data_IF_824201873043
#
_entry.id   IF_824201873043
#
_cell.length_a   1.000
_cell.length_b   1.000
_cell.length_c   1.000
_cell.angle_alpha   90.00
_cell.angle_beta   90.00
_cell.angle_gamma   90.00
#
_symmetry.space_group_name_H-M   'P 1'
#
loop_
_entity.id
_entity.type
_entity.pdbx_description
1 polymer ?
#
# COMPACT_ATOMS: atom_id res chain seq x y z
N UNK A 1 -27.40 -6.70 -22.02
CA UNK A 1 -27.10 -5.62 -22.79
C UNK A 1 -26.66 -4.34 -22.31
N UNK A 2 -27.09 -3.92 -20.77
CA UNK A 2 -26.26 -2.84 -20.27
C UNK A 2 -24.88 -3.23 -19.58
N UNK A 3 -24.82 -4.81 -19.58
CA UNK A 3 -23.15 -5.41 -19.07
C UNK A 3 -22.64 -5.73 -20.20
N UNK A 4 -23.25 -5.60 -21.59
CA UNK A 4 -22.05 -5.83 -22.97
C UNK A 4 -21.60 -3.95 -22.70
N UNK A 5 -22.29 -2.98 -22.77
CA UNK A 5 -21.67 -1.60 -22.57
C UNK A 5 -20.61 -1.21 -21.75
N UNK A 6 -21.23 -2.18 -20.23
CA UNK A 6 -19.78 -1.43 -19.12
C UNK A 6 -18.63 -2.43 -19.28
N UNK A 7 -18.87 -3.61 -19.80
CA UNK A 7 -17.51 -4.30 -20.14
C UNK A 7 -16.62 -3.54 -21.57
N UNK A 8 -17.54 -3.17 -22.20
CA UNK A 8 -16.53 -2.48 -23.38
C UNK A 8 -16.16 -1.30 -22.97
N UNK A 9 -16.65 -0.50 -22.08
CA UNK A 9 -16.55 0.59 -21.29
C UNK A 9 -14.31 0.36 -20.68
N UNK A 10 -14.94 -0.47 -20.15
CA UNK A 10 -13.89 -1.25 -19.17
C UNK A 10 -12.59 -1.63 -20.05
N UNK A 11 -12.33 -2.20 -20.72
CA UNK A 11 -11.94 -3.04 -21.70
C UNK A 11 -11.12 -1.65 -22.73
N UNK A 12 -11.60 -1.00 -22.97
CA UNK A 12 -11.21 0.86 -23.29
C UNK A 12 -10.29 1.27 -22.39
N UNK A 13 -11.01 1.22 -21.28
CA UNK A 13 -10.24 2.41 -20.29
C UNK A 13 -8.82 1.75 -19.71
N UNK A 14 -9.03 0.14 -19.66
CA UNK A 14 -7.78 -0.85 -18.81
C UNK A 14 -6.84 -0.60 -20.31
N UNK A 15 -6.86 -0.75 -21.45
CA UNK A 15 -6.30 -0.81 -22.47
C UNK A 15 -5.51 0.94 -23.04
N UNK A 16 -6.28 2.12 -22.49
CA UNK A 16 -5.25 3.32 -22.70
C UNK A 16 -4.47 3.26 -21.05
N UNK A 17 -4.97 3.28 -19.71
CA UNK A 17 -4.40 3.16 -18.60
C UNK A 17 -3.36 2.16 -18.83
N UNK A 18 -2.76 1.05 -19.63
CA UNK A 18 -1.56 0.04 -19.80
C UNK A 18 -0.87 1.15 -20.69
N UNK A 19 -1.46 1.38 -22.35
CA UNK A 19 -1.19 2.29 -22.93
C UNK A 19 -0.03 3.84 -22.62
N UNK A 20 -0.93 4.54 -21.71
CA UNK A 20 -0.09 5.61 -21.15
C UNK A 20 1.13 5.30 -19.70
N UNK A 21 1.01 3.38 -19.46
CA UNK A 21 1.77 2.98 -18.05
C UNK A 21 1.87 3.89 -17.08
N UNK A 22 0.15 4.08 -16.87
CA UNK A 22 0.20 4.96 -15.97
C UNK A 22 1.10 4.09 -14.62
N UNK A 23 0.71 3.15 -13.93
CA UNK A 23 1.22 2.75 -13.06
C UNK A 23 2.67 2.74 -12.91
N UNK A 24 3.63 2.19 -13.89
CA UNK A 24 4.87 2.78 -13.64
C UNK A 24 5.44 4.59 -13.33
N UNK A 25 4.11 4.98 -14.18
CA UNK A 25 4.53 6.62 -13.70
C UNK A 25 4.43 6.81 -12.15
N UNK A 26 2.96 6.28 -11.21
CA UNK A 26 2.52 6.73 -10.11
C UNK A 26 3.56 5.89 -9.43
N UNK A 27 4.06 4.58 -9.52
CA UNK A 27 5.23 4.25 -8.82
C UNK A 27 6.54 4.99 -8.57
N UNK A 28 6.66 5.41 -10.04
CA UNK A 28 7.99 6.31 -9.59
C UNK A 28 8.43 7.52 -8.99
N UNK A 29 6.61 8.23 -9.26
CA UNK A 29 6.47 9.74 -8.67
C UNK A 29 6.54 9.26 -7.21
N UNK A 30 5.42 8.08 -6.42
CA UNK A 30 5.89 7.63 -5.53
C UNK A 30 7.15 7.18 -4.33
N UNK A 31 7.91 6.73 -5.49
CA UNK A 31 9.20 6.80 -4.80
C UNK A 31 10.57 7.50 -5.08
N UNK A 32 10.05 8.51 -5.56
CA UNK A 32 11.05 9.72 -5.46
C UNK A 32 10.53 10.90 -4.88
N UNK A 33 8.76 10.75 -4.28
CA UNK A 33 8.63 11.43 -3.54
C UNK A 33 8.95 11.20 -1.97
N UNK A 34 9.02 9.82 -1.63
CA UNK A 34 10.04 9.95 -0.37
C UNK A 34 11.28 9.95 -0.29
N UNK A 35 11.81 9.44 -1.41
CA UNK A 35 13.31 10.00 -1.50
C UNK A 35 13.86 10.99 -1.12
N UNK A 36 13.22 12.51 -1.91
CA UNK A 36 13.32 13.70 -2.05
C UNK A 36 12.62 14.90 -1.62
N UNK A 37 11.33 13.72 -0.54
CA UNK A 37 10.55 14.40 0.06
C UNK A 37 9.08 15.31 -0.94
N UNK A 38 9.12 15.34 -2.43
CA UNK A 38 8.31 15.68 -3.38
C UNK A 38 9.16 15.13 -4.71
N UNK A 39 7.61 15.29 -5.10
CA UNK A 39 8.23 14.90 -7.17
C UNK A 39 6.79 15.39 -7.73
N UNK A 40 6.68 15.63 -8.83
CA UNK A 40 5.53 16.19 -10.09
C UNK A 40 5.63 15.26 -11.28
N UNK A 41 4.74 14.86 -11.72
CA UNK A 41 4.36 14.64 -12.93
C UNK A 41 4.04 15.55 -13.52
N UNK A 42 4.81 15.41 -14.92
CA UNK A 42 4.24 16.71 -15.49
C UNK A 42 3.85 15.92 -17.29
N UNK A 43 2.77 15.94 -17.46
CA UNK A 43 2.28 15.48 -18.76
C UNK A 43 2.51 16.84 -19.87
N UNK A 44 2.76 16.16 -21.13
CA UNK A 44 3.54 16.56 -21.96
C UNK A 44 2.34 16.40 -23.16
N UNK A 45 1.52 17.02 -24.08
CA UNK A 45 0.85 17.31 -25.01
C UNK A 45 1.47 17.69 -26.67
N UNK A 46 1.47 17.20 -27.87
CA UNK A 46 2.53 17.26 -29.09
C UNK A 46 1.48 18.24 -29.36
N UNK A 47 2.48 19.37 -29.98
CA UNK A 47 1.47 20.86 -30.69
C UNK A 47 0.89 21.72 -29.40
N UNK A 48 0.80 21.64 -28.28
CA UNK A 48 0.53 22.57 -26.98
C UNK A 48 1.84 22.69 -26.68
N UNK A 49 1.25 24.16 -25.61
CA UNK A 49 2.26 24.77 -24.37
C UNK A 49 1.82 24.58 -23.53
N UNK A 50 3.38 24.29 -22.73
CA UNK A 50 2.90 23.52 -21.15
C UNK A 50 2.21 24.38 -20.45
N UNK A 51 2.20 25.77 -20.46
CA UNK A 51 1.73 26.92 -19.71
C UNK A 51 0.08 26.99 -20.16
N UNK A 52 -0.40 26.15 -21.04
CA UNK A 52 -1.75 26.45 -21.32
C UNK A 52 -2.88 25.71 -20.82
N UNK A 53 -3.92 25.77 -20.36
CA UNK A 53 -5.02 24.56 -20.07
C UNK A 53 -4.68 23.50 -21.29
N UNK A 54 -5.30 21.64 -20.37
CA UNK A 54 -5.25 20.63 -21.19
C UNK A 54 -6.70 20.98 -21.96
N UNK A 55 -7.33 21.25 -23.06
CA UNK A 55 -8.29 20.64 -23.44
C UNK A 55 -8.24 19.00 -23.87
N UNK A 56 -9.16 18.65 -22.71
CA UNK A 56 -9.43 17.10 -22.34
C UNK A 56 -10.12 16.51 -23.42
N UNK A 57 -11.11 17.54 -23.94
CA UNK A 57 -11.78 17.20 -25.41
C UNK A 57 -11.36 16.72 -26.42
N UNK A 58 -9.77 17.20 -26.77
CA UNK A 58 -9.03 17.01 -28.06
C UNK A 58 -7.84 15.72 -27.71
N UNK A 59 -8.04 15.13 -26.63
CA UNK A 59 -6.85 15.31 -25.87
C UNK A 59 -6.82 13.57 -26.58
N UNK A 60 -7.88 12.65 -27.17
CA UNK A 60 -7.58 11.04 -27.79
C UNK A 60 -6.72 11.87 -29.12
N UNK A 61 -6.62 12.50 -29.78
CA UNK A 61 -6.05 12.82 -30.87
C UNK A 61 -4.65 13.40 -30.71
N UNK A 62 -4.15 13.34 -29.94
CA UNK A 62 -2.39 14.13 -29.17
C UNK A 62 -1.79 13.04 -28.63
N UNK A 63 -0.49 12.71 -29.03
CA UNK A 63 0.21 11.99 -28.68
C UNK A 63 0.82 12.71 -26.73
N UNK A 64 0.54 11.62 -26.13
CA UNK A 64 0.46 12.45 -24.85
C UNK A 64 1.69 11.51 -24.11
N UNK A 65 2.77 12.33 -23.00
CA UNK A 65 3.84 11.76 -22.57
C UNK A 65 3.97 12.54 -21.17
N UNK A 66 4.51 11.55 -20.12
CA UNK A 66 4.87 11.94 -18.50
C UNK A 66 6.07 11.67 -18.96
N UNK A 67 6.37 12.96 -17.83
CA UNK A 67 7.96 13.23 -17.23
C UNK A 67 8.03 13.31 -15.75
N UNK A 68 8.48 12.42 -15.13
CA UNK A 68 8.65 12.48 -13.83
C UNK A 68 10.17 13.86 -13.38
N UNK A 69 9.43 14.68 -12.55
CA UNK A 69 10.71 15.66 -12.25
C UNK A 69 10.38 14.83 -10.38
N UNK A 70 12.39 15.31 -10.33
CA UNK A 70 12.12 15.27 -9.01
C UNK A 70 13.23 16.80 -8.56
N UNK A 71 13.70 17.15 -7.46
CA UNK A 71 13.85 18.11 -6.86
C UNK A 71 15.40 18.74 -7.01
N UNK A 72 16.13 17.81 -7.12
CA UNK A 72 17.76 17.00 -7.40
C UNK A 72 18.25 16.90 -9.24
N UNK A 73 17.54 16.41 -9.81
CA UNK A 73 18.09 16.94 -11.14
C UNK A 73 17.17 17.65 -12.05
N UNK A 74 16.43 18.45 -11.71
CA UNK A 74 15.39 19.26 -12.29
C UNK A 74 15.46 20.63 -11.84
N UNK A 75 15.28 21.69 -12.48
CA UNK A 75 15.89 23.15 -12.18
C UNK A 75 14.38 23.27 -11.92
N UNK A 76 13.14 23.14 -10.92
CA UNK A 76 11.55 24.02 -10.89
C UNK A 76 11.30 23.94 -9.97
N UNK A 77 10.18 25.07 -9.68
CA UNK A 77 9.37 25.25 -8.28
C UNK A 77 8.40 25.00 -8.26
N UNK A 78 7.55 24.52 -7.25
CA UNK A 78 5.86 24.39 -6.84
C UNK A 78 5.99 26.16 -7.24
N UNK A 79 4.51 26.02 -8.08
CA UNK A 79 3.45 27.58 -7.57
C UNK A 79 2.37 27.11 -6.88
N UNK A 80 2.21 28.05 -5.84
CA UNK A 80 1.31 27.74 -5.28
C UNK A 80 0.29 29.01 -4.88
N UNK A 81 -1.11 28.76 -4.68
CA UNK A 81 -1.68 29.75 -4.73
C UNK A 81 -1.83 30.54 -3.43
N UNK A 82 -1.18 31.81 -3.83
CA UNK A 82 -0.69 32.85 -2.73
C UNK A 82 -2.23 33.66 -2.05
N UNK A 83 -3.23 33.82 -3.09
CA UNK A 83 -4.74 34.26 -2.55
C UNK A 83 -5.36 33.60 -1.23
N UNK A 84 -5.17 35.06 0.21
CA UNK A 84 -5.41 34.23 1.56
C UNK A 84 -7.58 34.06 1.60
N UNK A 85 -7.97 34.72 0.30
CA UNK A 85 -9.60 34.64 0.18
C UNK A 85 -9.92 33.41 -0.60
N UNK A 86 -8.77 32.77 -1.12
CA UNK A 86 -9.33 31.52 -2.38
C UNK A 86 -9.48 30.09 -1.38
N UNK A 87 -10.27 29.56 -1.61
CA UNK A 87 -10.49 28.13 -1.29
C UNK A 87 -9.89 27.27 -1.43
N UNK A 88 -8.70 27.07 -2.68
CA UNK A 88 -7.44 26.47 -2.79
C UNK A 88 -5.74 27.44 -2.62
N UNK A 89 -6.38 28.20 -1.15
CA UNK A 89 -5.25 28.61 -0.68
C UNK A 89 -4.02 27.91 -0.06
N UNK A 90 -2.54 28.14 -0.64
CA UNK A 90 -1.58 27.27 -0.34
C UNK A 90 -1.45 26.02 -1.03
N UNK A 91 -2.49 25.62 -2.08
CA UNK A 91 -2.51 24.41 -2.78
C UNK A 91 -1.78 24.50 -4.17
N UNK A 92 -1.36 23.72 -4.75
CA UNK A 92 -0.21 23.82 -5.83
C UNK A 92 -1.22 24.28 -7.48
N UNK A 93 -0.91 25.32 -8.10
CA UNK A 93 -1.61 26.22 -8.70
C UNK A 93 -0.32 25.86 -10.08
N UNK A 94 0.84 24.89 -10.14
CA UNK A 94 0.98 24.97 -11.16
C UNK A 94 2.99 24.38 -10.79
N UNK A 95 3.54 24.13 -11.63
CA UNK A 95 5.10 23.69 -11.22
C UNK A 95 5.74 25.10 -12.63
N UNK A 96 7.09 25.61 -11.76
CA UNK A 96 7.32 25.83 -13.29
C UNK A 96 8.98 24.84 -13.25
N UNK A 97 9.34 25.18 -14.29
CA UNK A 97 10.68 23.67 -14.94
C UNK A 97 11.62 24.55 -15.70
N UNK A 98 12.61 25.01 -15.47
CA UNK A 98 13.52 25.34 -16.61
C UNK A 98 13.44 27.13 -16.63
N UNK A 99 12.26 27.56 -15.78
CA UNK A 99 12.06 29.17 -16.41
C UNK A 99 10.51 29.05 -16.88
N UNK A 100 10.20 27.93 -17.51
CA UNK A 100 8.95 27.40 -18.26
C UNK A 100 7.68 27.23 -17.04
N UNK A 101 6.07 27.98 -17.27
CA UNK A 101 5.26 27.57 -16.56
C UNK A 101 4.41 26.39 -17.00
N UNK A 102 4.15 25.02 -16.09
CA UNK A 102 3.08 24.43 -16.67
C UNK A 102 2.05 24.53 -15.80
N UNK A 103 0.35 24.45 -16.51
CA UNK A 103 -0.54 24.98 -16.11
C UNK A 103 -0.71 23.75 -14.91
N UNK A 104 -2.28 23.97 -13.77
CA UNK A 104 -2.13 22.90 -12.92
C UNK A 104 -2.83 21.52 -13.38
N UNK A 105 -3.47 21.51 -14.87
CA UNK A 105 -4.20 20.84 -15.32
C UNK A 105 -3.31 19.64 -16.13
N UNK A 106 -1.74 20.10 -16.14
CA UNK A 106 -0.82 19.62 -17.00
C UNK A 106 0.55 18.49 -15.89
N UNK A 107 0.17 18.80 -14.64
CA UNK A 107 1.01 18.33 -13.84
C UNK A 107 0.30 17.96 -12.22
N UNK A 108 0.57 16.67 -11.67
CA UNK A 108 0.24 16.73 -10.24
C UNK A 108 1.80 16.77 -9.53
N UNK A 109 1.50 16.80 -8.59
CA UNK A 109 2.71 17.14 -7.48
C UNK A 109 2.42 16.52 -6.29
N UNK A 110 2.87 14.98 -5.74
CA UNK A 110 2.99 14.33 -4.63
C UNK A 110 4.52 14.86 -3.66
N UNK A 111 3.65 14.78 -2.43
CA UNK A 111 4.67 15.20 -1.25
C UNK A 111 4.73 14.06 -0.68
N UNK A 112 5.90 13.79 0.26
CA UNK A 112 5.71 12.66 1.29
C UNK A 112 5.16 13.25 2.74
N UNK A 113 4.94 14.11 2.93
CA UNK A 113 4.12 14.86 4.28
C UNK A 113 3.92 16.13 3.54
N UNK A 114 3.18 16.67 4.58
CA UNK A 114 2.77 18.09 4.68
C UNK A 114 4.48 19.07 4.71
N UNK A 115 4.43 20.25 3.85
CA UNK A 115 5.43 21.19 4.33
C UNK A 115 5.40 22.06 5.38
N UNK A 116 6.61 21.62 6.29
CA UNK A 116 6.66 22.24 7.21
C UNK A 116 7.26 23.79 6.70
N UNK A 117 6.88 24.75 6.96
CA UNK A 117 7.73 26.14 6.71
C UNK A 117 8.86 26.89 7.70
N UNK A 118 9.76 25.95 7.98
CA UNK A 118 11.01 26.28 8.43
C UNK A 118 12.19 26.27 7.61
N UNK A 119 12.87 27.48 7.79
CA UNK A 119 14.03 27.64 6.60
C UNK A 119 14.99 26.80 6.14
N UNK A 120 14.74 25.53 6.66
CA UNK A 120 16.06 24.49 6.76
C UNK A 120 15.33 23.88 5.20
N UNK A 121 13.94 23.84 4.68
CA UNK A 121 12.98 22.53 4.01
C UNK A 121 12.86 23.06 2.84
N UNK A 122 13.67 24.35 2.90
CA UNK A 122 13.65 24.93 1.42
C UNK A 122 14.21 23.91 -0.11
N UNK A 123 13.47 23.53 -0.69
CA UNK A 123 14.44 22.81 -2.09
C UNK A 123 13.89 23.75 -2.71
N UNK A 124 14.70 23.03 -4.08
CA UNK A 124 14.32 24.16 -5.34
C UNK A 124 13.14 23.68 -5.83
N UNK A 125 12.26 22.99 -5.33
CA UNK A 125 10.48 23.32 -5.58
C UNK A 125 9.88 23.80 -4.76
N UNK A 126 10.58 25.04 -3.56
CA UNK A 126 10.22 25.51 -2.97
C UNK A 126 9.97 25.02 -1.47
N UNK A 127 8.48 25.20 -0.84
CA UNK A 127 8.59 24.78 0.35
C UNK A 127 7.85 23.13 0.31
N UNK A 128 8.51 22.38 0.65
CA UNK A 128 8.53 20.23 0.26
C UNK A 128 8.46 19.32 1.81
N UNK A 129 7.72 18.80 1.96
CA UNK A 129 7.96 17.94 2.70
C UNK A 129 8.97 17.12 3.01
N UNK A 130 9.54 16.56 4.26
CA UNK A 130 10.80 16.13 4.74
C UNK A 130 10.51 14.71 3.99
N UNK A 131 11.67 14.54 3.03
CA UNK A 131 12.05 13.21 3.06
C UNK A 131 12.34 11.91 3.93
N UNK A 132 11.72 10.54 3.40
CA UNK A 132 12.31 9.56 4.51
C UNK A 132 13.83 9.78 5.00
N UNK A 133 14.29 9.64 4.37
CA UNK A 133 15.88 9.69 4.81
C UNK A 133 16.09 11.15 5.45
N UNK A 134 15.58 12.50 5.80
CA UNK A 134 15.62 13.52 6.06
C UNK A 134 14.88 12.82 8.05
N UNK A 135 14.08 12.49 7.85
CA UNK A 135 13.54 11.69 9.06
C UNK A 135 14.50 11.31 9.67
N UNK A 136 14.84 9.85 9.24
CA UNK A 136 15.71 8.83 9.47
C UNK A 136 17.02 9.31 9.69
N UNK A 137 17.58 10.49 9.53
CA UNK A 137 19.05 10.97 9.41
C UNK A 137 19.71 10.31 10.54
N UNK A 138 19.08 10.57 11.70
CA UNK A 138 19.74 9.62 12.90
C UNK A 138 19.59 8.55 13.51
N UNK A 139 18.84 7.78 12.77
CA UNK A 139 18.64 6.35 13.43
C UNK A 139 19.20 5.62 12.37
N UNK A 140 19.55 6.33 10.97
CA UNK A 140 20.05 5.75 10.32
C UNK A 140 21.72 5.93 10.19
N UNK A 141 22.28 6.45 10.76
CA UNK A 141 23.62 7.15 11.28
C UNK A 141 23.94 6.02 12.43
N UNK A 142 22.99 6.17 13.36
CA UNK A 142 23.25 4.56 14.21
C UNK A 142 23.15 3.76 14.15
N UNK A 143 21.89 2.79 13.00
CA UNK A 143 22.28 1.87 12.21
C UNK A 143 23.96 1.39 11.67
N UNK A 144 24.28 2.64 10.85
CA UNK A 144 25.31 2.29 10.12
C UNK A 144 26.77 1.55 11.16
N UNK A 145 27.20 2.99 12.25
CA UNK A 145 27.72 2.50 12.95
C UNK A 145 27.81 1.44 14.04
N UNK A 146 26.49 1.11 14.23
CA UNK A 146 26.17 -0.80 15.00
C UNK A 146 27.00 -1.86 14.25
N UNK A 147 26.33 -1.38 12.60
CA UNK A 147 27.24 -2.53 11.48
C UNK A 147 28.48 -2.53 11.67
N UNK A 148 29.48 -1.39 12.32
CA UNK A 148 30.66 -1.05 12.02
C UNK A 148 31.44 -1.60 13.53
N UNK A 149 30.66 -1.27 14.29
CA UNK A 149 30.67 -2.44 15.50
C UNK A 149 30.76 -3.62 15.45
N UNK A 150 29.63 -4.11 15.13
CA UNK A 150 29.21 -5.75 14.70
C UNK A 150 30.57 -6.29 13.91
N UNK A 151 31.02 -5.61 12.74
CA UNK A 151 32.25 -5.95 11.93
C UNK A 151 33.54 -5.84 12.96
N UNK A 152 33.79 -4.84 13.99
CA UNK A 152 34.77 -4.71 14.85
C UNK A 152 34.84 -5.90 16.04
N UNK A 153 33.47 -6.25 16.16
CA UNK A 153 33.64 -7.07 17.15
C UNK A 153 33.75 -8.50 16.31
N UNK A 154 33.34 -8.74 15.43
CA UNK A 154 33.46 -10.11 14.34
C UNK A 154 34.96 -10.36 14.44
N UNK A 155 35.27 -8.95 14.06
CA UNK A 155 37.22 -9.41 13.74
C UNK A 155 38.02 -9.61 14.64
N UNK A 156 37.10 -8.88 15.94
CA UNK A 156 38.00 -9.37 17.34
C UNK A 156 37.72 -9.97 18.30
N UNK A 157 36.87 -10.81 17.91
CA UNK A 157 36.10 -11.80 18.72
C UNK A 157 37.21 -13.17 18.63
N UNK A 158 38.14 -12.83 18.01
CA UNK A 158 39.09 -14.30 17.99
C UNK A 158 40.30 -14.09 18.31
N UNK A 159 40.73 -12.50 18.84
CA UNK A 159 41.55 -12.40 19.57
C UNK A 159 42.31 -13.09 21.48
N UNK A 160 43.49 -13.35 20.73
CA UNK A 160 43.86 -13.87 22.11
C UNK A 160 44.70 -13.16 23.14
N UNK A 161 44.43 -12.98 24.18
CA UNK A 161 45.31 -12.12 25.05
C UNK A 161 46.09 -13.02 26.11
N UNK A 162 47.20 -12.57 25.70
CA UNK A 162 48.74 -13.01 26.36
C UNK A 162 48.82 -12.18 27.50
N UNK A 163 48.66 -13.22 28.63
CA UNK A 163 48.87 -12.44 30.15
C UNK A 163 50.63 -13.24 30.63
N UNK A 164 51.39 -11.90 30.48
CA UNK A 164 52.76 -12.19 30.92
C UNK A 164 52.81 -11.96 32.26
N UNK A 165 53.28 -13.46 33.12
CA UNK A 165 53.53 -13.13 34.54
C UNK A 165 54.89 -12.79 34.56
N UNK A 166 55.42 -11.63 35.27
CA UNK A 166 56.96 -11.53 35.04
C UNK A 166 57.55 -10.50 36.54
N UNK A 167 58.85 -10.69 37.02
CA UNK A 167 59.14 -9.34 37.97
C UNK A 167 58.34 -8.24 37.29
N UNK A 168 58.09 -7.29 37.99
CA UNK A 168 57.70 -5.85 37.70
C UNK A 168 58.35 -4.79 36.96
N UNK A 169 59.47 -4.91 38.12
CA UNK A 169 60.61 -4.24 36.74
C UNK A 169 60.85 -4.78 35.51
N UNK A 170 61.79 -5.41 35.19
CA UNK A 170 61.24 -5.93 33.93
C UNK A 170 60.91 -6.20 32.63
N UNK A 171 58.93 -6.17 33.20
CA UNK A 171 58.42 -6.10 32.49
C UNK A 171 57.78 -4.18 31.93
N UNK A 172 57.87 -4.09 32.78
CA UNK A 172 57.79 -2.60 32.89
C UNK A 172 58.78 -1.92 31.68
N UNK A 173 59.85 -1.89 31.38
CA UNK A 173 60.78 -1.83 31.15
C UNK A 173 60.79 -2.57 29.54
N UNK A 174 60.25 -3.66 29.52
CA UNK A 174 59.64 -4.31 27.81
C UNK A 174 58.58 -4.05 27.39
N UNK A 175 57.31 -3.59 28.54
CA UNK A 175 56.10 -2.79 27.82
C UNK A 175 56.40 -1.48 27.18
N UNK A 176 57.73 -0.79 27.77
CA UNK A 176 57.88 0.82 27.25
C UNK A 176 58.52 0.39 26.08
N UNK A 177 59.08 -0.33 25.73
CA UNK A 177 59.79 -0.31 24.51
C UNK A 177 58.77 -1.38 23.62
N UNK A 178 57.95 -2.18 24.23
CA UNK A 178 57.59 -2.78 23.11
C UNK A 178 55.86 -1.89 23.09
N UNK A 179 55.24 -0.86 23.71
CA UNK A 179 54.06 -0.43 23.78
C UNK A 179 53.76 -0.13 22.26
N UNK A 180 54.61 0.54 21.23
CA UNK A 180 54.50 0.60 19.76
C UNK A 180 53.86 -0.07 18.93
N UNK A 181 54.67 -1.81 18.80
CA UNK A 181 54.62 -2.65 18.46
C UNK A 181 53.28 -3.65 18.57
N UNK A 182 53.03 -3.59 20.17
CA UNK A 182 51.69 -4.05 20.74
C UNK A 182 50.85 -3.53 20.38
N UNK A 183 50.79 -2.31 20.29
CA UNK A 183 49.31 -1.29 19.47
C UNK A 183 48.99 -1.72 18.02
N UNK A 184 50.53 -1.93 17.31
CA UNK A 184 50.48 -2.34 16.11
C UNK A 184 49.60 -3.46 15.59
N UNK A 185 50.12 -4.15 16.26
CA UNK A 185 50.02 -5.78 16.18
C UNK A 185 48.54 -5.72 16.62
N UNK A 186 48.04 -5.35 17.82
CA UNK A 186 46.44 -5.33 18.35
C UNK A 186 45.61 -4.48 17.43
N UNK A 187 46.30 -3.41 16.34
CA UNK A 187 44.96 -3.20 15.72
C UNK A 187 45.30 -3.80 14.61
N UNK A 188 46.41 -4.67 13.96
CA UNK A 188 46.41 -5.35 13.00
C UNK A 188 46.10 -7.35 13.22
N UNK A 189 45.70 -7.39 14.39
CA UNK A 189 45.49 -8.78 14.70
C UNK A 189 44.34 -9.45 13.94
N UNK A 190 44.59 -10.21 13.35
CA UNK A 190 43.29 -11.01 12.41
C UNK A 190 42.65 -11.90 13.51
N UNK A 191 41.55 -12.67 13.33
CA UNK A 191 41.40 -13.79 13.94
C UNK A 191 41.77 -15.47 13.63
N UNK A 192 42.61 -16.04 13.69
CA UNK A 192 43.55 -17.11 13.94
C UNK A 192 45.04 -16.70 14.02
N UNK A 193 45.70 -15.44 14.03
CA UNK A 193 47.22 -15.17 14.51
C UNK A 193 47.72 -15.35 16.19
N UNK A 194 48.53 -16.68 15.78
CA UNK A 194 49.06 -17.29 16.76
C UNK A 194 50.04 -16.90 17.56
N UNK A 195 49.50 -15.96 18.78
CA UNK A 195 51.10 -15.11 19.39
C UNK A 195 51.77 -16.12 20.24
N UNK A 196 53.43 -16.21 19.93
CA UNK A 196 54.15 -17.18 21.01
C UNK A 196 54.05 -16.73 22.45
N UNK A 197 53.92 -17.73 23.13
CA UNK A 197 53.75 -17.32 24.56
C UNK A 197 55.07 -17.99 25.39
N UNK A 198 55.53 -17.49 26.61
CA UNK A 198 56.56 -18.28 27.28
C UNK A 198 55.66 -19.38 28.31
N UNK A 199 56.65 -19.96 28.60
CA UNK A 199 56.09 -21.29 29.57
C UNK A 199 55.37 -21.19 30.87
N UNK A 200 55.03 -19.29 31.44
CA UNK A 200 54.20 -19.18 32.54
C UNK A 200 53.22 -18.40 32.11
N UNK A 201 53.22 -18.24 31.05
CA UNK A 201 51.78 -17.27 30.48
C UNK A 201 51.16 -17.67 30.26
N UNK A 202 49.62 -17.16 31.04
CA UNK A 202 48.15 -17.83 29.94
C UNK A 202 47.63 -16.82 29.36
N UNK A 203 47.13 -17.45 28.32
CA UNK A 203 46.43 -17.16 26.70
C UNK A 203 44.76 -16.93 27.44
N UNK A 204 44.08 -15.68 27.53
CA UNK A 204 42.59 -16.27 27.98
C UNK A 204 42.28 -15.16 26.87
N UNK A 205 40.69 -15.84 26.19
CA UNK A 205 40.23 -15.87 24.96
C UNK A 205 38.94 -14.41 25.40
N UNK A 206 39.20 -13.51 24.53
CA UNK A 206 37.70 -12.20 24.69
C UNK A 206 36.56 -12.43 24.47
N UNK A 207 35.79 -13.35 25.79
CA UNK A 207 34.31 -13.73 25.42
C UNK A 207 33.98 -12.57 25.03
N UNK A 208 33.14 -12.70 24.43
CA UNK A 208 32.50 -11.77 23.39
C UNK A 208 31.04 -12.35 23.59
N UNK A 209 31.07 -13.02 23.41
CA UNK A 209 28.98 -13.94 23.74
C UNK A 209 28.32 -12.95 24.81
N UNK A 210 28.48 -12.60 25.62
CA UNK A 210 28.06 -11.64 26.52
C UNK A 210 27.30 -10.34 25.62
N UNK A 211 27.91 -10.09 24.31
CA UNK A 211 28.00 -8.62 23.87
C UNK A 211 26.72 -8.85 22.97
N UNK A 212 26.58 -10.46 22.21
CA UNK A 212 25.66 -10.62 21.20
C UNK A 212 23.94 -9.91 21.76
N UNK A 213 23.50 -10.61 22.78
CA UNK A 213 21.93 -9.95 23.11
C UNK A 213 21.72 -8.34 23.30
N UNK A 214 22.40 -7.55 23.90
CA UNK A 214 22.46 -6.18 23.56
C UNK A 214 22.47 -5.75 22.40
N UNK A 215 23.53 -6.06 21.51
CA UNK A 215 23.80 -5.55 20.46
C UNK A 215 22.53 -5.82 19.09
N UNK A 216 21.83 -7.02 19.13
CA UNK A 216 20.41 -7.28 18.67
C UNK A 216 19.51 -6.70 19.28
N UNK A 217 19.23 -6.47 20.86
CA UNK A 217 18.01 -5.43 21.03
C UNK A 217 18.54 -3.94 21.13
N UNK A 218 20.06 -3.30 20.65
CA UNK A 218 20.29 -2.39 19.91
C UNK A 218 19.60 -2.26 18.58
N UNK A 219 20.23 -3.32 17.68
CA UNK A 219 19.87 -3.07 16.21
C UNK A 219 18.01 -3.25 16.27
N UNK A 220 17.62 -4.19 16.76
CA UNK A 220 16.42 -3.66 16.66
C UNK A 220 15.53 -2.37 17.23
N UNK A 221 15.65 -1.46 18.11
CA UNK A 221 15.10 -0.22 18.42
C UNK A 221 15.72 0.47 17.29
N UNK A 222 17.23 0.20 17.31
CA UNK A 222 17.36 1.52 15.86
C UNK A 222 16.31 1.00 14.28
N UNK A 223 16.09 -0.37 14.41
CA UNK A 223 15.04 -0.55 13.08
C UNK A 223 13.78 -0.13 13.22
N UNK A 224 13.34 0.23 14.89
CA UNK A 224 11.83 0.24 14.98
C UNK A 224 12.13 2.12 14.88
N UNK A 225 13.23 2.39 14.94
CA UNK A 225 13.58 4.03 15.19
C UNK A 225 13.24 4.45 13.42
N UNK A 226 13.73 3.56 12.89
CA UNK A 226 13.68 3.82 11.21
C UNK A 226 12.37 3.82 10.63
N UNK A 227 11.47 2.92 10.82
CA UNK A 227 10.46 2.17 10.49
C UNK A 227 9.49 3.55 11.17
N UNK A 228 9.78 4.10 11.91
CA UNK A 228 8.87 5.14 12.46
C UNK A 228 8.99 6.28 12.03
N UNK A 229 10.06 6.72 11.50
CA UNK A 229 10.71 7.56 10.57
C UNK A 229 10.70 7.45 9.34
N UNK A 230 9.81 6.22 9.02
CA UNK A 230 9.47 6.16 7.61
C UNK A 230 7.83 6.20 7.41
N UNK A 231 7.40 6.44 8.72
CA UNK A 231 5.84 6.03 8.97
C UNK A 231 5.60 4.57 8.56
N UNK A 232 6.23 3.45 8.38
CA UNK A 232 6.05 1.77 8.19
C UNK A 232 6.10 1.20 9.19
N UNK A 233 5.66 0.26 9.54
CA UNK A 233 5.72 -1.12 10.24
C UNK A 233 6.86 -1.68 10.42
N UNK A 234 7.33 -1.44 12.05
CA UNK A 234 9.08 -2.13 11.70
C UNK A 234 8.97 -3.67 11.18
N UNK A 235 7.84 -4.47 11.65
CA UNK A 235 7.79 -5.65 11.09
C UNK A 235 8.36 -5.82 9.55
N UNK A 236 8.05 -5.05 8.77
CA UNK A 236 8.26 -4.47 7.18
C UNK A 236 9.85 -4.47 6.85
N UNK A 237 10.94 -4.01 7.86
CA UNK A 237 12.20 -4.03 8.19
C UNK A 237 12.97 -5.43 8.49
N UNK A 238 11.84 -5.80 8.86
CA UNK A 238 12.45 -7.30 9.58
C UNK A 238 12.01 -8.15 8.87
N UNK A 239 13.32 -8.91 7.47
CA UNK A 239 12.89 -9.39 6.40
C UNK A 239 12.54 -11.14 7.20
N UNK A 240 13.41 -11.47 8.34
CA UNK A 240 13.18 -13.07 8.85
C UNK A 240 11.46 -13.14 9.47
N UNK A 241 11.05 -11.91 10.27
CA UNK A 241 9.68 -12.08 10.59
C UNK A 241 8.76 -12.02 9.35
N UNK A 242 9.01 -10.92 8.21
CA UNK A 242 8.45 -11.31 7.36
C UNK A 242 8.37 -12.29 6.80
N UNK A 243 9.59 -13.35 6.01
CA UNK A 243 9.62 -14.20 5.42
C UNK A 243 8.93 -15.47 6.00
N UNK A 244 8.67 -15.45 7.40
CA UNK A 244 8.39 -16.95 8.68
C UNK A 244 6.44 -16.07 8.10
N UNK A 245 6.22 -15.21 7.01
CA UNK A 245 4.50 -14.93 7.21
C UNK A 245 3.76 -14.36 8.48
N UNK A 246 2.21 -13.77 8.01
CA UNK A 246 2.16 -13.53 9.11
C UNK A 246 0.95 -14.52 9.76
N UNK A 247 1.25 -14.45 11.08
CA UNK A 247 0.04 -15.42 11.40
C UNK A 247 -1.52 -14.79 11.75
N UNK A 248 -2.12 -15.49 10.56
CA UNK A 248 -3.62 -14.94 10.17
C UNK A 248 -3.96 -14.20 11.09
N UNK A 249 -4.77 -13.34 11.00
CA UNK A 249 -5.70 -12.35 12.54
C UNK A 249 -4.59 -11.65 13.00
N UNK A 250 -3.20 -11.69 13.08
CA UNK A 250 -2.32 -10.96 14.38
C UNK A 250 -2.20 -9.12 14.23
N UNK A 251 -2.23 -9.11 15.19
CA UNK A 251 -2.15 -7.07 15.60
C UNK A 251 -0.86 -6.92 14.19
N UNK A 252 -0.11 -7.69 13.44
CA UNK A 252 1.02 -7.46 12.72
C UNK A 252 0.01 -7.35 11.14
N UNK A 253 -0.07 -8.24 10.75
CA UNK A 253 -0.78 -8.15 9.78
C UNK A 253 -2.04 -7.18 9.58
N UNK A 254 -2.93 -6.43 10.63
CA UNK A 254 -3.84 -5.75 10.55
C UNK A 254 -2.55 -4.20 10.77
N UNK A 255 -1.23 -4.34 11.57
CA UNK A 255 -0.80 -2.78 11.44
C UNK A 255 0.17 -2.54 9.64
N UNK A 256 0.41 -3.87 9.13
CA UNK A 256 0.61 -3.70 7.83
C UNK A 256 -0.69 -3.58 6.98
N UNK A 257 -1.76 -3.92 6.60
CA UNK A 257 -3.03 -3.57 6.52
C UNK A 257 -3.03 -2.08 6.10
N UNK A 258 -3.49 -1.23 7.45
CA UNK A 258 -3.58 -0.07 7.80
C UNK A 258 -2.52 1.17 7.21
N UNK A 259 -1.16 0.24 7.12
CA UNK A 259 -0.51 0.98 6.61
C UNK A 259 -0.56 0.65 5.06
N UNK A 260 -0.87 0.08 4.33
CA UNK A 260 -1.29 -0.23 3.01
C UNK A 260 -2.41 0.95 2.37
N UNK A 261 -3.64 0.99 3.35
CA UNK A 261 -4.33 1.60 3.28
C UNK A 261 -4.20 3.15 3.14
N UNK A 262 -3.43 3.20 3.92
CA UNK A 262 -2.86 4.54 4.17
C UNK A 262 -1.79 5.43 2.78
N UNK A 263 -1.07 4.30 2.43
CA UNK A 263 -0.26 4.42 1.46
C UNK A 263 -1.35 4.65 -0.08
N UNK A 264 -2.05 3.61 -0.17
CA UNK A 264 -3.29 4.49 -0.87
C UNK A 264 -4.23 5.52 -0.84
N UNK A 265 -4.60 6.21 0.12
CA UNK A 265 -4.92 7.24 0.15
C UNK A 265 -3.80 8.58 -0.30
N UNK A 266 -2.70 7.94 0.31
CA UNK A 266 -1.57 9.28 -0.35
C UNK A 266 -1.29 9.33 -1.63
N UNK A 267 -1.77 8.12 -2.52
CA UNK A 267 -1.53 7.87 -3.38
C UNK A 267 -2.86 8.36 -4.83
N UNK A 268 -4.15 8.63 -3.92
CA UNK A 268 -5.09 8.84 -4.48
C UNK A 268 -5.07 10.49 -5.62
N UNK A 269 -4.55 11.17 -5.57
CA UNK A 269 -4.63 12.41 -5.82
C UNK A 269 -3.69 12.00 -7.65
N UNK A 270 -2.62 11.48 -7.56
CA UNK A 270 -2.05 10.80 -8.58
C UNK A 270 -3.04 9.71 -9.44
N UNK A 271 -3.49 9.05 -8.93
CA UNK A 271 -4.43 7.65 -9.35
C UNK A 271 -5.75 8.71 -10.48
N UNK A 272 -6.18 9.59 -9.20
CA UNK A 272 -7.27 10.75 -10.12
C UNK A 272 -7.17 11.38 -11.45
N UNK A 273 -5.66 11.72 -11.31
CA UNK A 273 -4.96 12.58 -12.10
C UNK A 273 -4.81 11.88 -13.54
N UNK A 274 -4.51 10.45 -13.25
CA UNK A 274 -4.54 9.62 -14.32
C UNK A 274 -5.90 8.92 -14.97
N UNK A 275 -6.93 8.88 -14.27
CA UNK A 275 -7.68 8.26 -14.25
C UNK A 275 -8.36 9.01 -15.36
N UNK A 276 -8.46 10.34 -14.94
CA UNK A 276 -9.17 11.45 -15.60
C UNK A 276 -8.35 11.81 -17.42
N UNK A 277 -7.58 11.25 -17.41
CA UNK A 277 -6.98 11.48 -18.69
C UNK A 277 -7.43 10.15 -19.26
N UNK A 278 -7.20 9.08 -18.76
CA UNK A 278 -7.97 7.70 -19.65
C UNK A 278 -9.35 7.69 -20.05
N UNK A 279 -10.29 8.76 -18.73
CA UNK A 279 -11.20 8.55 -19.29
C UNK A 279 -11.46 9.61 -20.49
N UNK A 280 -10.98 10.67 -20.45
CA UNK A 280 -11.32 11.36 -21.79
C UNK A 280 -10.72 11.01 -23.06
N UNK A 281 -9.26 9.98 -23.14
CA UNK A 281 -8.95 9.68 -23.50
C UNK A 281 -9.96 7.97 -24.21
N UNK A 282 -10.37 7.35 -23.42
CA UNK A 282 -10.42 5.63 -23.74
C UNK A 282 -11.73 5.82 -24.18
N UNK A 283 -12.97 7.13 -24.16
CA UNK A 283 -14.02 7.24 -23.87
C UNK A 283 -14.14 8.48 -24.55
N UNK A 284 -13.84 8.65 -25.42
CA UNK A 284 -13.88 9.35 -26.92
C UNK A 284 -15.31 9.38 -27.98
N UNK A 285 -15.30 10.59 -28.54
CA UNK A 285 -16.55 10.42 -29.38
C UNK A 285 -16.52 9.79 -30.39
N UNK A 286 -15.11 9.09 -30.84
CA UNK A 286 -14.86 8.25 -31.63
C UNK A 286 -15.52 6.72 -31.01
N UNK A 287 -14.84 6.34 -30.15
CA UNK A 287 -15.54 5.58 -29.44
C UNK A 287 -17.31 4.98 -29.07
N UNK A 288 -17.59 6.29 -28.51
CA UNK A 288 -18.56 6.51 -28.58
C UNK A 288 -19.48 6.30 -29.96
N UNK A 289 -18.89 6.77 -30.69
CA UNK A 289 -19.91 6.07 -32.32
C UNK A 289 -19.72 4.81 -32.68
N UNK A 290 -18.34 4.68 -32.21
CA UNK A 290 -18.32 2.89 -32.76
C UNK A 290 -19.23 1.78 -31.62
N UNK A 291 -19.78 2.31 -30.27
CA UNK A 291 -20.45 1.82 -29.39
C UNK A 291 -21.56 1.84 -29.87
N UNK A 292 -22.17 2.89 -30.07
CA UNK A 292 -23.43 3.13 -30.87
C UNK A 292 -23.99 2.45 -32.06
N UNK A 293 -22.87 1.60 -32.46
CA UNK A 293 -22.87 1.17 -34.02
C UNK A 293 -23.08 -0.21 -33.76
N UNK A 294 -22.58 -0.45 -32.38
CA UNK A 294 -22.98 -1.55 -32.18
C UNK A 294 -24.40 -1.82 -31.08
N UNK A 295 -24.70 -1.21 -30.53
CA UNK A 295 -25.91 -0.70 -29.39
C UNK A 295 -26.50 0.69 -29.88
N UNK A 296 -27.82 -0.30 -31.30
CA UNK A 296 -28.32 1.06 -31.29
C UNK A 296 -29.30 1.74 -30.50
N UNK A 297 -29.48 1.50 -28.99
CA UNK A 297 -30.18 1.93 -28.32
C UNK A 297 -29.59 3.18 -27.57
N UNK A 298 -28.42 3.40 -27.67
CA UNK A 298 -27.69 4.75 -27.08
C UNK A 298 -28.47 5.91 -28.10
N UNK A 299 -29.43 6.34 -27.75
CA UNK A 299 -30.12 7.65 -28.37
C UNK A 299 -30.14 8.80 -28.12
N UNK A 300 -29.44 8.96 -26.79
CA UNK A 300 -28.72 10.28 -25.93
C UNK A 300 -27.75 10.83 -26.55
N UNK A 301 -26.96 12.00 -26.47
CA UNK A 301 -26.02 12.57 -27.28
C UNK A 301 -24.70 12.02 -26.44
N UNK A 302 -23.79 12.01 -26.83
CA UNK A 302 -22.40 11.93 -26.54
C UNK A 302 -21.91 12.26 -24.60
N UNK A 303 -21.87 14.00 -24.60
CA UNK A 303 -22.05 14.87 -23.79
C UNK A 303 -23.10 14.42 -21.93
N UNK A 304 -24.57 13.46 -22.42
CA UNK A 304 -24.87 12.95 -21.51
C UNK A 304 -24.56 11.63 -20.92
N UNK A 305 -24.08 10.60 -21.76
CA UNK A 305 -23.27 9.47 -21.91
C UNK A 305 -22.44 9.87 -21.16
N UNK A 306 -21.63 10.83 -21.49
CA UNK A 306 -20.03 10.79 -21.31
C UNK A 306 -19.97 11.20 -19.60
N UNK A 307 -21.17 11.93 -19.20
CA UNK A 307 -21.39 12.55 -18.28
C UNK A 307 -21.60 11.62 -17.03
N UNK A 308 -22.94 10.77 -17.66
CA UNK A 308 -23.15 9.58 -16.84
C UNK A 308 -21.83 8.23 -16.71
N UNK A 309 -20.94 8.36 -17.99
CA UNK A 309 -19.65 6.66 -17.29
C UNK A 309 -18.95 7.58 -16.23
N UNK A 310 -18.63 9.15 -16.36
CA UNK A 310 -17.79 9.74 -15.54
C UNK A 310 -18.55 9.41 -13.91
N UNK A 311 -19.31 9.82 -13.96
CA UNK A 311 -20.22 9.71 -12.42
C UNK A 311 -20.59 8.58 -11.29
N UNK A 312 -20.51 7.36 -12.66
CA UNK A 312 -20.90 6.14 -12.52
C UNK A 312 -19.34 5.24 -12.30
N UNK A 313 -18.24 6.04 -12.24
CA UNK A 313 -16.84 5.50 -12.20
C UNK A 313 -16.73 5.10 -11.24
N UNK A 314 -16.09 4.20 -10.40
CA UNK A 314 -15.80 3.43 -9.13
C UNK A 314 -14.49 2.53 -9.63
N UNK A 315 -13.25 3.42 -8.47
CA UNK A 315 -12.17 2.43 -8.71
C UNK A 315 -12.45 1.51 -7.10
N UNK A 316 -11.81 0.70 -6.73
CA UNK A 316 -11.81 -0.16 -5.79
C UNK A 316 -10.23 -0.97 -5.60
N UNK A 317 -9.81 -0.71 -4.46
CA UNK A 317 -8.66 -1.46 -3.77
C UNK A 317 -9.17 -2.94 -3.59
N UNK A 318 -8.27 -3.68 -3.84
CA UNK A 318 -8.10 -5.06 -3.66
C UNK A 318 -8.06 -5.08 -1.57
N UNK A 319 -9.07 -5.86 -1.00
CA UNK A 319 -8.59 -5.66 0.49
C UNK A 319 -7.59 -6.10 1.04
N UNK A 320 -6.60 -5.21 1.81
CA UNK A 320 -5.58 -5.61 2.55
C UNK A 320 -5.69 -6.62 3.35
N UNK A 321 -6.85 -7.24 4.26
CA UNK A 321 -6.46 -8.18 4.81
C UNK A 321 -7.37 -9.31 3.87
N UNK A 322 -6.48 -10.21 2.92
CA UNK A 322 -7.42 -11.42 2.88
C UNK A 322 -7.51 -11.95 3.94
N UNK A 323 -8.44 -12.40 4.90
CA UNK A 323 -8.82 -13.62 5.88
C UNK A 323 -8.47 -15.00 4.95
N UNK A 324 -7.62 -15.62 5.20
CA UNK A 324 -7.72 -17.49 4.96
C UNK A 324 -8.77 -17.78 4.26
N UNK A 325 -9.02 -18.30 3.21
CA UNK A 325 -9.59 -18.68 3.06
C UNK A 325 -11.00 -19.87 3.63
N UNK A 326 -9.57 -20.72 4.29
CA UNK A 326 -10.33 -21.56 5.50
C UNK A 326 -10.73 -20.67 6.67
N UNK A 327 -10.53 -19.79 6.95
CA UNK A 327 -11.19 -18.87 8.44
C UNK A 327 -12.67 -18.10 7.43
N UNK A 328 -12.52 -17.87 6.12
CA UNK A 328 -13.52 -16.76 5.54
C UNK A 328 -14.80 -18.00 5.14
N UNK A 329 -14.24 -19.04 4.93
CA UNK A 329 -15.20 -20.35 5.15
C UNK A 329 -15.82 -20.97 6.18
N UNK A 330 -15.48 -20.76 7.37
CA UNK A 330 -15.58 -20.95 8.86
C UNK A 330 -16.60 -19.80 9.18
N UNK A 331 -16.49 -18.67 8.87
CA UNK A 331 -17.49 -17.51 9.07
C UNK A 331 -18.55 -17.51 7.92
N UNK A 332 -18.78 -17.84 6.53
CA UNK A 332 -19.23 -18.27 5.68
C UNK A 332 -20.61 -19.02 6.39
N UNK A 333 -19.97 -20.38 6.90
CA UNK A 333 -20.43 -21.67 7.52
C UNK A 333 -21.85 -21.09 8.52
N UNK A 334 -20.95 -20.32 9.55
CA UNK A 334 -21.39 -19.52 10.50
C UNK A 334 -22.82 -18.95 10.01
N UNK A 335 -22.26 -17.73 9.50
CA UNK A 335 -23.89 -17.16 8.77
C UNK A 335 -24.51 -18.11 8.10
N UNK A 336 -24.16 -18.87 7.24
CA UNK A 336 -25.20 -19.50 6.68
C UNK A 336 -25.97 -20.75 7.50
N UNK A 337 -25.38 -21.05 8.50
CA UNK A 337 -26.53 -21.83 9.46
C UNK A 337 -27.11 -20.81 10.43
N UNK A 338 -26.90 -19.47 11.22
CA UNK A 338 -27.52 -18.44 11.28
C UNK A 338 -28.55 -18.29 10.84
N UNK A 339 -28.35 -18.07 9.23
CA UNK A 339 -29.75 -17.99 8.45
C UNK A 339 -30.86 -19.17 8.04
N UNK A 340 -29.88 -20.36 8.01
CA UNK A 340 -30.89 -21.47 8.01
C UNK A 340 -31.71 -21.51 9.36
N UNK A 341 -31.31 -21.46 10.47
CA UNK A 341 -31.91 -21.67 11.84
C UNK A 341 -33.09 -20.42 12.23
N UNK A 342 -32.68 -19.19 11.42
CA UNK A 342 -33.45 -18.22 11.01
C UNK A 342 -34.77 -18.38 10.36
N UNK A 343 -34.37 -19.43 9.27
CA UNK A 343 -35.52 -19.31 8.62
C UNK A 343 -36.33 -20.65 9.19
N UNK A 344 -35.68 -21.71 9.46
CA UNK A 344 -36.43 -22.67 10.19
C UNK A 344 -37.40 -21.84 11.36
N UNK A 345 -37.21 -20.87 12.40
CA UNK A 345 -38.09 -20.92 12.80
C UNK A 345 -39.05 -19.75 12.31
N UNK A 346 -38.67 -18.80 11.44
CA UNK A 346 -40.09 -17.83 10.57
C UNK A 346 -40.71 -18.17 9.90
N UNK A 347 -40.11 -19.31 8.37
CA UNK A 347 -40.79 -19.66 7.82
C UNK A 347 -42.03 -20.38 8.24
N UNK A 348 -42.10 -21.23 9.09
CA UNK A 348 -44.17 -21.39 9.68
C UNK A 348 -44.40 -20.14 10.34
N UNK A 349 -44.11 -19.49 10.58
CA UNK A 349 -45.07 -18.55 11.27
C UNK A 349 -45.38 -17.56 10.30
N UNK A 350 -45.10 -17.08 9.13
CA UNK A 350 -45.21 -16.31 7.55
C UNK A 350 -45.71 -17.19 6.59
N UNK A 351 -46.38 -18.46 7.00
CA UNK A 351 -46.53 -19.33 6.08
C UNK A 351 -48.42 -19.22 5.43
N UNK A 352 -48.62 -18.02 6.37
CA UNK A 352 -50.33 -17.46 5.67
C UNK A 352 -50.07 -16.35 5.09
N UNK A 353 -48.65 -15.48 4.80
CA UNK A 353 -48.83 -14.02 4.48
C UNK A 353 -47.47 -14.42 3.31
N UNK A 354 -48.18 -14.19 1.90
CA UNK A 354 -47.93 -14.35 1.02
C UNK A 354 -46.36 -13.10 0.59
N UNK A 355 -46.33 -11.87 0.85
CA UNK A 355 -45.54 -11.13 1.12
C UNK A 355 -44.86 -11.03 1.93
N UNK A 356 -44.99 -11.26 2.80
CA UNK A 356 -44.22 -11.52 4.14
C UNK A 356 -43.32 -12.83 3.91
N UNK A 357 -43.55 -13.86 2.96
CA UNK A 357 -42.98 -14.90 2.89
C UNK A 357 -41.94 -14.79 1.81
N UNK A 358 -42.22 -14.03 0.71
CA UNK A 358 -41.73 -13.95 -0.51
C UNK A 358 -40.24 -12.40 -0.08
N UNK A 359 -40.95 -11.41 1.05
CA UNK A 359 -39.64 -10.79 1.35
C UNK A 359 -38.40 -11.49 2.06
N UNK A 360 -39.02 -12.73 2.83
CA UNK A 360 -37.87 -13.38 3.91
C UNK A 360 -36.85 -14.03 2.47
N UNK A 361 -37.80 -14.83 1.57
CA UNK A 361 -36.91 -15.81 0.91
C UNK A 361 -36.21 -14.61 0.09
N UNK A 362 -36.61 -13.36 -0.06
CA UNK A 362 -35.50 -12.45 -0.90
C UNK A 362 -34.40 -11.89 -0.16
N UNK A 363 -35.08 -12.12 1.10
CA UNK A 363 -33.49 -11.79 2.12
C UNK A 363 -32.75 -13.05 1.99
N UNK A 364 -33.28 -13.79 2.32
CA UNK A 364 -32.47 -15.41 2.79
C UNK A 364 -31.79 -15.56 1.61
N UNK A 365 -31.98 -15.43 -0.11
CA UNK A 365 -31.39 -15.41 -1.78
C UNK A 365 -30.19 -14.16 -1.19
N UNK A 366 -30.34 -13.18 -0.97
CA UNK A 366 -29.50 -12.20 -1.23
C UNK A 366 -28.28 -12.20 -0.08
N UNK A 367 -29.09 -12.80 0.80
CA UNK A 367 -27.51 -12.99 2.03
C UNK A 367 -26.89 -14.45 1.70
N UNK A 368 -27.68 -15.41 1.50
CA UNK A 368 -27.20 -16.60 0.48
C UNK A 368 -25.63 -16.06 -0.81
N UNK A 369 -26.15 -15.47 -1.40
CA UNK A 369 -25.86 -14.87 -2.66
C UNK A 369 -24.43 -13.64 -1.97
N UNK A 370 -24.85 -13.42 -0.99
CA UNK A 370 -22.96 -12.71 -0.36
C UNK A 370 -22.00 -13.52 0.19
N UNK A 371 -22.33 -14.45 0.30
CA UNK A 371 -21.45 -15.52 0.91
C UNK A 371 -20.83 -16.46 -0.67
N UNK A 372 -19.95 -15.67 -1.14
CA UNK A 372 -18.86 -16.23 -2.60
C UNK A 372 -18.10 -17.56 -2.01
N UNK A 373 -17.86 -17.69 -0.84
CA UNK A 373 -16.93 -18.97 -0.57
C UNK A 373 -17.59 -20.44 -0.57
N UNK A 374 -18.81 -20.35 -0.10
CA UNK A 374 -19.57 -21.09 0.09
C UNK A 374 -20.53 -21.54 -1.35
N UNK A 375 -20.96 -20.38 -2.42
CA UNK A 375 -21.84 -20.68 -2.80
C UNK A 375 -21.34 -19.85 -4.20
N UNK A 376 -19.95 -20.13 -5.01
CA UNK A 376 -19.19 -19.68 -6.55
C UNK A 376 -20.48 -19.47 -7.67
N UNK A 377 -21.68 -20.48 -7.62
CA UNK A 377 -22.64 -20.18 -8.16
C UNK A 377 -24.17 -19.19 -7.81
N UNK A 378 -24.64 -17.75 -7.94
CA UNK A 378 -25.46 -17.32 -7.71
C UNK A 378 -26.43 -18.48 -7.56
N UNK A 379 -27.22 -18.62 -6.26
CA UNK A 379 -28.59 -18.78 -6.31
C UNK A 379 -30.02 -17.49 -7.08
N UNK A 380 -30.84 -18.26 -8.42
CA UNK A 380 -31.70 -17.64 -8.52
C UNK A 380 -32.94 -18.36 -8.17
N UNK A 381 -33.65 -17.84 -7.16
CA UNK A 381 -34.77 -18.77 -7.14
C UNK A 381 -36.43 -17.97 -7.51
N UNK A 382 -36.93 -18.36 -8.57
CA UNK A 382 -38.40 -17.66 -8.96
C UNK A 382 -39.29 -17.80 -7.90
N UNK A 383 -39.42 -16.19 -7.01
CA UNK A 383 -40.02 -16.80 -6.43
C UNK A 383 -41.77 -16.38 -6.71
N UNK A 384 -42.05 -16.41 -8.09
CA UNK A 384 -43.30 -16.60 -8.33
C UNK A 384 -43.84 -17.80 -8.31
N UNK A 385 -43.01 -18.90 -8.66
CA UNK A 385 -43.23 -20.30 -8.74
C UNK A 385 -43.17 -20.51 -7.62
N UNK A 386 -42.65 -20.19 -6.50
CA UNK A 386 -42.92 -21.26 -5.12
C UNK A 386 -43.92 -20.11 -4.64
N UNK A 387 -44.49 -19.16 -4.68
CA UNK A 387 -46.27 -19.05 -4.22
C UNK A 387 -47.24 -19.51 -4.82
N UNK A 388 -46.78 -20.54 -6.32
CA UNK A 388 -47.59 -21.12 -6.57
C UNK A 388 -47.80 -22.73 -6.31
N UNK A 389 -46.63 -22.85 -5.60
CA UNK A 389 -46.50 -24.42 -5.08
C UNK A 389 -46.66 -24.45 -3.83
N UNK A 390 -47.88 -23.86 -3.43
CA UNK A 390 -48.29 -24.56 -1.87
C UNK A 390 -48.34 -25.64 -1.49
N UNK A 391 -47.26 -26.38 -0.70
CA UNK A 391 -47.75 -27.30 0.34
C UNK A 391 -49.06 -27.62 0.62
N UNK A 392 -49.84 -28.75 0.57
CA UNK A 392 -51.28 -28.90 0.73
C UNK A 392 -51.27 -28.77 2.66
N UNK A 393 -51.69 -28.21 3.44
CA UNK A 393 -51.67 -28.29 4.52
C UNK A 393 -52.17 -30.08 4.82
N UNK A 394 -51.75 -30.74 5.74
CA UNK A 394 -52.52 -32.12 6.47
C UNK A 394 -54.02 -31.12 6.71
N UNK A 395 -55.02 -31.89 6.02
CA UNK A 395 -56.30 -31.58 6.13
C UNK A 395 -56.19 -32.33 8.30
N UNK A 396 -56.17 -31.90 9.24
CA UNK A 396 -57.27 -31.94 10.28
C UNK A 396 -58.31 -32.97 10.06
N UNK A 397 -57.73 -34.32 10.89
CA UNK A 397 -59.15 -35.00 10.25
C UNK A 397 -59.91 -35.13 11.47
N UNK A 398 -61.17 -34.45 11.52
CA UNK A 398 -62.39 -34.17 12.37
C UNK A 398 -62.06 -35.64 13.48
N UNK A 399 -62.26 -35.56 14.59
CA UNK A 399 -62.16 -36.87 15.04
C UNK A 399 -64.08 -37.48 15.17
N UNK A 400 -63.64 -39.02 14.24
CA UNK A 400 -65.17 -39.48 13.84
C UNK A 400 -66.00 -39.50 14.87
N UNK A 401 -67.56 -38.58 14.79
CA UNK A 401 -68.44 -39.15 16.03
C UNK A 401 -68.31 -40.56 16.32
N UNK A 402 -67.98 -40.76 17.59
CA UNK A 402 -68.32 -42.47 18.34
C UNK A 402 -70.16 -42.12 18.28
N UNK A 403 -70.48 -43.04 17.49
CA UNK A 403 -72.21 -43.70 17.65
C UNK A 403 -72.40 -44.13 18.89
N UNK A 404 -73.08 -43.96 19.96
CA UNK A 404 -73.59 -44.73 21.20
C UNK A 404 -74.09 -45.80 20.40
N UNK A 405 -73.83 -46.88 21.00
CA UNK A 405 -75.12 -48.01 21.48
C UNK A 405 -74.46 -48.57 22.60
#
# INVERSE_FOLDING_TARGET
>A
QAYGIEQRLRDAFEREWKALGADKHIANAARISRIYGVSAIAMLVDNQEPSSAVDYRTLYKHNVTFNILDPLNTAGSIVLNQDPNAQDFQKVDGIRVAGKPYHKSRCVVQQNEDPIYLAYNSAAFGFTGRSVYQRALFPLKSFIQTMRTDDMVSVKGGLLVTKIQGPSSVVNNMMQKLSGIKRMMLKRGKTGEVLQIGANDSIESIDLSNLEKPLDSSRNHILENIAAAADMPAIILNSETFAQGFGEGTEDARSVAVYIDNIREWLEPLYDYFIRICQYRAWSIEFFNSLRADFPELKNTYSLYFSSWINNFEYRWPSSLKEPESEKVKVDEIRFKAIVSMLEVLLPQVNTDDENRALLIEWAQTNANANESLFPQRLDLDIDSLKANRPEQPRDEEPGGGMML
#
